data_IF_844928908160
#
_entry.id   IF_844928908160
#
_cell.length_a   1.000
_cell.length_b   1.000
_cell.length_c   1.000
_cell.angle_alpha   90.00
_cell.angle_beta   90.00
_cell.angle_gamma   90.00
#
_symmetry.space_group_name_H-M   'P 1'
#
loop_
_entity.id
_entity.type
_entity.pdbx_description
1 polymer ?
#
# COMPACT_ATOMS: atom_id res chain seq x y z
N UNK A 1 21.20 11.38 -5.85
CA UNK A 1 21.34 10.52 -7.28
C UNK A 1 20.21 9.36 -6.90
N UNK A 2 19.63 9.52 -7.66
CA UNK A 2 18.25 8.96 -7.80
C UNK A 2 18.38 7.20 -7.14
N UNK A 3 17.56 7.06 -6.51
CA UNK A 3 16.19 5.74 -6.08
C UNK A 3 15.62 5.35 -7.24
N UNK A 4 16.41 4.75 -7.74
CA UNK A 4 15.72 3.66 -9.21
C UNK A 4 14.61 2.63 -8.64
N UNK A 5 13.26 3.34 -8.17
CA UNK A 5 11.83 2.56 -8.03
C UNK A 5 11.53 2.10 -9.16
N UNK A 6 11.21 1.32 -8.67
CA UNK A 6 10.01 0.31 -9.50
C UNK A 6 8.99 0.50 -10.36
N UNK A 7 8.62 0.83 -11.61
CA UNK A 7 7.12 1.60 -12.46
C UNK A 7 6.66 0.56 -11.64
N UNK A 8 6.04 0.34 -10.81
CA UNK A 8 4.83 -0.59 -10.16
C UNK A 8 3.59 0.65 -10.58
N UNK A 9 2.64 1.32 -11.33
CA UNK A 9 1.65 1.44 -11.56
C UNK A 9 0.91 0.04 -11.05
N UNK A 10 0.29 0.39 -10.12
CA UNK A 10 -0.85 -1.34 -9.45
C UNK A 10 -1.61 -0.70 -9.50
N UNK A 11 -2.92 -1.60 -9.96
CA UNK A 11 -4.63 -1.83 -9.25
C UNK A 11 -4.32 -2.85 -8.74
N UNK A 12 -5.02 -2.32 -7.48
CA UNK A 12 -5.32 -3.27 -6.26
C UNK A 12 -6.83 -3.42 -6.50
N UNK A 13 -7.11 -4.34 -6.66
CA UNK A 13 -8.87 -4.53 -6.53
C UNK A 13 -8.75 -5.58 -5.45
N UNK A 14 -9.98 -4.42 -4.62
CA UNK A 14 -10.70 -4.66 -3.04
C UNK A 14 -11.59 -5.84 -2.96
N UNK A 15 -11.97 -6.88 -2.28
CA UNK A 15 -12.62 -7.94 -1.86
C UNK A 15 -12.86 -7.08 -0.48
N UNK A 16 -14.20 -6.65 -0.45
CA UNK A 16 -15.14 -6.63 0.34
C UNK A 16 -15.87 -7.98 0.79
N UNK A 17 -14.55 -8.07 2.48
CA UNK A 17 -15.30 -9.37 3.16
C UNK A 17 -16.35 -8.74 3.75
N UNK A 18 -17.80 -8.92 3.40
CA UNK A 18 -19.05 -8.82 3.98
C UNK A 18 -19.08 -10.08 4.71
N UNK A 19 -19.34 -10.32 5.92
CA UNK A 19 -19.43 -11.52 6.48
C UNK A 19 -21.20 -11.65 6.49
N UNK A 20 -20.92 -11.66 5.47
CA UNK A 20 -22.59 -12.07 5.18
C UNK A 20 -22.72 -13.48 5.58
N UNK A 21 -24.02 -14.36 5.68
CA UNK A 21 -24.63 -15.64 6.22
C UNK A 21 -24.45 -16.16 5.23
N UNK A 22 -24.56 -15.65 3.49
CA UNK A 22 -25.15 -16.53 2.76
C UNK A 22 -24.25 -16.65 1.75
N UNK A 23 -23.66 -18.10 1.71
CA UNK A 23 -22.67 -18.49 0.32
C UNK A 23 -23.22 -17.68 -0.97
N UNK A 24 -23.99 -17.05 -1.22
CA UNK A 24 -24.41 -17.28 -2.96
C UNK A 24 -24.20 -15.51 -3.22
N UNK A 25 -24.35 -14.64 -2.56
CA UNK A 25 -24.26 -12.97 -2.74
C UNK A 25 -22.91 -12.10 -2.75
N UNK A 26 -22.71 -12.35 -4.91
CA UNK A 26 -21.82 -11.72 -5.16
C UNK A 26 -21.21 -10.62 -4.76
N UNK A 27 -19.83 -10.71 -5.05
CA UNK A 27 -18.51 -10.14 -4.59
C UNK A 27 -19.38 -9.09 -5.55
N UNK A 28 -19.42 -7.57 -4.61
CA UNK A 28 -19.70 -6.68 -5.11
C UNK A 28 -18.22 -5.80 -4.68
N UNK A 29 -17.70 -5.72 -6.66
CA UNK A 29 -16.42 -5.08 -6.97
C UNK A 29 -16.26 -3.63 -6.77
N UNK A 30 -16.31 -2.92 -5.70
CA UNK A 30 -16.39 -1.60 -5.66
C UNK A 30 -15.24 -0.44 -5.56
N UNK A 31 -14.19 -1.35 -5.06
CA UNK A 31 -12.84 -0.35 -4.97
C UNK A 31 -11.82 -0.55 -5.64
N UNK A 32 -11.21 -0.01 -6.45
CA UNK A 32 -9.72 -0.52 -7.16
C UNK A 32 -8.69 1.09 -6.45
N UNK A 33 -7.26 0.31 -6.04
CA UNK A 33 -6.80 1.34 -5.36
C UNK A 33 -5.57 1.10 -7.00
N UNK A 34 -5.19 2.79 -7.40
CA UNK A 34 -4.48 2.84 -8.44
C UNK A 34 -3.44 3.72 -7.44
N UNK A 35 -2.20 2.78 -7.58
CA UNK A 35 -0.88 3.50 -7.40
C UNK A 35 -0.39 4.15 -8.45
N UNK A 36 0.13 5.28 -8.64
CA UNK A 36 0.63 5.97 -9.62
C UNK A 36 2.43 6.47 -9.58
N UNK A 37 3.04 6.21 -10.19
CA UNK A 37 4.53 6.79 -10.10
C UNK A 37 5.18 6.62 -11.20
N UNK A 38 4.46 7.80 -11.85
CA UNK A 38 6.26 8.90 -12.98
C UNK A 38 6.24 9.71 -12.93
N UNK A 39 5.80 10.66 -12.10
CA UNK A 39 6.50 12.05 -11.72
C UNK A 39 6.76 12.70 -9.79
N UNK A 40 6.26 11.85 -9.30
CA UNK A 40 6.66 12.48 -8.02
C UNK A 40 6.47 11.36 -7.19
N UNK A 41 7.22 11.00 -6.22
CA UNK A 41 7.32 10.31 -5.29
C UNK A 41 6.06 10.03 -3.83
N UNK A 42 5.47 10.61 -4.65
CA UNK A 42 3.82 10.38 -3.71
C UNK A 42 3.20 9.24 -3.90
N UNK A 43 2.85 8.19 -2.76
CA UNK A 43 2.17 7.43 -2.43
C UNK A 43 0.42 7.73 -3.12
N UNK A 44 -0.44 7.74 -3.32
CA UNK A 44 -1.48 7.71 -3.95
C UNK A 44 -2.55 6.88 -3.91
N UNK A 45 -3.58 6.81 -2.82
CA UNK A 45 -4.86 5.90 -2.82
C UNK A 45 -6.20 6.27 -3.76
N UNK A 46 -6.53 6.01 -4.94
CA UNK A 46 -8.17 6.37 -5.37
C UNK A 46 -8.97 5.15 -5.65
N UNK A 47 -10.04 5.70 -5.01
CA UNK A 47 -11.07 5.36 -5.21
C UNK A 47 -11.88 5.15 -6.28
N UNK A 48 -12.68 3.85 -6.24
CA UNK A 48 -13.53 3.68 -7.78
C UNK A 48 -14.79 3.91 -7.44
N UNK A 49 -15.27 3.56 -6.39
CA UNK A 49 -16.50 3.56 -5.94
C UNK A 49 -16.50 5.10 -4.84
N UNK A 50 -17.65 5.72 -4.68
CA UNK A 50 -18.19 6.92 -4.35
C UNK A 50 -17.58 6.86 -2.55
N UNK A 51 -16.35 7.94 -2.08
CA UNK A 51 -16.29 8.05 -0.91
C UNK A 51 -16.27 9.58 -0.51
N UNK A 52 -16.55 9.79 0.76
CA UNK A 52 -16.99 10.77 0.58
C UNK A 52 -15.55 11.73 1.09
N UNK A 53 -15.38 13.04 0.71
CA UNK A 53 -14.18 13.73 0.63
C UNK A 53 -14.31 14.08 2.21
N UNK A 54 -13.19 14.09 2.69
CA UNK A 54 -12.85 14.10 4.27
C UNK A 54 -12.36 12.75 4.76
N UNK A 55 -12.74 11.67 4.52
CA UNK A 55 -12.89 10.69 4.67
C UNK A 55 -11.02 10.21 5.18
N UNK A 56 -10.87 9.34 6.38
CA UNK A 56 -9.59 8.95 6.12
C UNK A 56 -9.08 8.02 5.55
N UNK A 57 -7.58 7.78 4.95
CA UNK A 57 -7.85 6.60 4.64
C UNK A 57 -5.82 6.27 5.64
N UNK A 58 -5.66 5.15 6.05
CA UNK A 58 -4.48 4.47 6.57
C UNK A 58 -4.02 3.22 6.32
N UNK A 59 -2.71 3.32 5.99
CA UNK A 59 -1.94 2.23 5.44
C UNK A 59 -1.00 1.50 6.67
N UNK A 60 -1.18 0.03 6.92
CA UNK A 60 -0.53 -0.64 7.23
C UNK A 60 0.27 -1.93 6.83
N UNK A 61 1.43 -2.16 7.17
CA UNK A 61 2.37 -3.21 6.63
C UNK A 61 3.13 -4.30 7.91
N UNK A 62 2.65 -5.12 6.85
CA UNK A 62 2.88 -6.76 8.34
C UNK A 62 3.83 -8.05 7.35
N UNK A 63 4.14 -8.85 8.06
CA UNK A 63 4.60 -9.87 7.27
C UNK A 63 4.93 -11.11 8.56
N UNK A 64 5.80 -12.32 8.19
CA UNK A 64 6.12 -13.30 9.48
C UNK A 64 7.03 -12.65 9.96
N UNK A 65 8.24 -11.90 9.78
CA UNK A 65 9.14 -11.23 10.49
C UNK A 65 8.81 -10.15 10.93
N UNK A 66 7.97 -9.19 11.02
CA UNK A 66 7.43 -7.86 11.28
C UNK A 66 5.88 -7.94 11.21
N UNK A 67 4.92 -8.40 11.97
CA UNK A 67 4.00 -8.38 11.95
C UNK A 67 2.79 -7.34 12.32
N UNK A 68 3.79 -6.08 12.43
CA UNK A 68 3.58 -4.69 12.07
C UNK A 68 4.61 -3.60 12.32
N UNK A 69 4.72 -3.29 10.99
CA UNK A 69 5.87 -2.22 11.22
C UNK A 69 5.47 -0.90 11.32
N UNK A 70 6.93 -0.50 11.74
CA UNK A 70 6.47 0.78 11.90
C UNK A 70 6.59 1.61 10.52
N UNK A 71 5.30 2.55 10.41
CA UNK A 71 5.18 3.40 9.34
C UNK A 71 4.86 4.71 9.69
N UNK A 72 5.55 5.51 8.93
CA UNK A 72 5.30 7.39 9.69
C UNK A 72 4.67 7.55 8.53
N UNK A 73 3.87 8.89 8.89
CA UNK A 73 3.03 9.44 7.74
C UNK A 73 1.93 8.67 7.19
N UNK A 74 1.49 7.49 8.02
CA UNK A 74 0.63 6.15 7.19
C UNK A 74 -1.21 6.91 7.30
N UNK A 75 -1.41 7.98 7.54
CA UNK A 75 -3.09 8.16 7.12
C UNK A 75 -2.70 9.74 6.21
N UNK A 76 -3.55 9.59 5.69
CA UNK A 76 -3.83 10.81 4.32
C UNK A 76 -5.56 10.65 4.23
N UNK A 77 -6.14 11.67 3.86
CA UNK A 77 -7.69 12.53 3.55
C UNK A 77 -8.15 12.14 2.00
N UNK A 78 -8.73 11.44 1.87
CA UNK A 78 -9.87 11.36 0.65
C UNK A 78 -10.25 12.73 0.34
N UNK A 79 -9.78 13.11 -0.99
CA UNK A 79 -10.47 14.35 -1.59
C UNK A 79 -10.59 13.77 -3.02
N UNK A 80 -11.71 14.58 -3.52
CA UNK A 80 -11.91 13.89 -5.02
C UNK A 80 -11.67 12.45 -5.06
N UNK A 81 -12.20 11.67 -4.35
CA UNK A 81 -12.05 10.36 -4.91
C UNK A 81 -9.86 9.62 -4.93
N UNK A 82 -9.22 10.43 -4.47
CA UNK A 82 -7.60 10.14 -4.08
C UNK A 82 -7.40 10.96 -2.51
N UNK A 83 -6.56 9.51 -2.04
CA UNK A 83 -6.12 10.26 -0.72
C UNK A 83 -4.56 10.40 -1.15
N UNK A 84 -3.98 11.13 -0.78
CA UNK A 84 -2.27 11.63 -1.22
C UNK A 84 -1.69 11.34 0.10
N UNK A 85 -0.79 10.54 0.23
CA UNK A 85 0.60 10.57 1.19
C UNK A 85 1.19 11.32 1.78
N UNK A 86 1.14 12.14 2.31
CA UNK A 86 2.78 13.43 2.22
C UNK A 86 3.76 12.41 2.93
N UNK A 87 4.98 12.20 1.95
CA UNK A 87 6.28 11.75 2.52
C UNK A 87 5.63 10.51 3.94
N UNK A 88 5.01 9.40 2.54
CA UNK A 88 4.92 8.12 3.94
C UNK A 88 6.14 7.45 3.92
N UNK A 89 6.22 6.78 4.84
CA UNK A 89 8.20 6.00 5.04
C UNK A 89 7.75 4.83 5.97
N UNK A 90 8.43 3.88 5.52
CA UNK A 90 8.61 2.39 6.13
C UNK A 90 10.09 2.78 6.94
N UNK A 91 9.94 2.50 8.52
CA UNK A 91 10.56 2.19 8.87
C UNK A 91 11.13 0.76 9.24
N UNK A 92 10.05 -0.18 10.07
CA UNK A 92 10.10 -1.18 9.82
C UNK A 92 10.66 -1.72 8.55
N UNK A 93 11.58 -2.98 8.89
CA UNK A 93 12.42 -3.26 8.08
C UNK A 93 10.87 -4.87 7.60
N UNK A 94 11.25 -5.38 6.31
CA UNK A 94 10.52 -6.25 5.33
C UNK A 94 11.75 -7.70 5.93
N UNK A 95 12.33 -8.41 5.73
CA UNK A 95 13.21 -9.24 6.20
C UNK A 95 14.34 -9.21 4.82
N UNK A 96 15.32 -10.27 4.76
CA UNK A 96 16.38 -11.00 3.90
C UNK A 96 15.22 -11.16 2.69
N UNK A 97 14.84 -11.04 1.52
CA UNK A 97 14.57 -11.30 0.31
C UNK A 97 12.63 -11.76 0.93
N UNK A 98 12.22 -10.64 1.62
CA UNK A 98 10.74 -11.36 2.49
C UNK A 98 10.15 -9.53 1.88
N UNK A 99 8.80 -9.56 1.81
CA UNK A 99 8.23 -8.13 0.91
C UNK A 99 7.08 -7.88 2.26
N UNK A 100 6.42 -7.23 2.69
CA UNK A 100 5.42 -6.54 3.09
C UNK A 100 4.28 -6.82 3.10
N UNK A 101 3.00 -7.64 3.70
CA UNK A 101 1.42 -7.42 2.67
C UNK A 101 1.28 -6.04 3.40
N UNK A 102 0.57 -4.99 2.35
CA UNK A 102 0.04 -3.29 2.98
C UNK A 102 -1.43 -3.64 2.71
N UNK A 103 -2.17 -2.91 4.82
CA UNK A 103 -3.12 -2.98 4.66
C UNK A 103 -3.82 -1.58 4.73
N UNK A 104 -4.69 -1.79 3.34
CA UNK A 104 -5.28 -0.31 3.53
C UNK A 104 -7.00 -0.27 3.75
N UNK A 105 -6.87 0.92 4.84
CA UNK A 105 -8.74 0.90 5.56
C UNK A 105 -8.47 2.43 5.08
N UNK A 106 -9.96 2.30 4.29
CA UNK A 106 -11.32 3.74 3.87
C UNK A 106 -11.72 3.52 5.36
N UNK A 107 -11.66 4.74 6.00
CA UNK A 107 -12.84 4.93 7.28
C UNK A 107 -13.92 5.39 7.38
N UNK A 108 -14.85 4.66 5.97
CA UNK A 108 -16.54 4.70 5.76
C UNK A 108 -16.96 4.15 6.66
N UNK A 109 -18.29 3.84 6.72
CA UNK A 109 -19.39 3.34 7.74
C UNK A 109 -19.92 2.36 6.49
N UNK A 110 -20.09 1.24 6.48
CA UNK A 110 -18.92 0.13 7.18
C UNK A 110 -17.32 0.34 6.28
N UNK A 111 -16.54 0.09 7.27
CA UNK A 111 -14.99 0.05 6.95
C UNK A 111 -14.67 -0.88 5.77
N UNK A 112 -14.10 -0.14 4.68
CA UNK A 112 -13.58 -0.84 3.37
C UNK A 112 -12.07 -0.72 3.70
N UNK A 113 -11.94 -2.43 3.55
CA UNK A 113 -10.24 -2.50 3.25
C UNK A 113 -10.23 -3.24 2.18
N UNK A 114 -8.65 -2.59 1.30
CA UNK A 114 -7.60 -3.33 0.66
C UNK A 114 -6.85 -3.99 1.26
N UNK A 115 -5.85 -5.08 0.58
CA UNK A 115 -4.88 -5.80 0.84
C UNK A 115 -4.27 -5.93 -0.19
N UNK A 116 -2.54 -5.32 -0.15
CA UNK A 116 -1.62 -5.67 -1.39
C UNK A 116 -0.27 -6.88 -1.04
N UNK A 117 -0.50 -7.83 -1.05
CA UNK A 117 0.69 -8.60 -0.93
C UNK A 117 1.58 -8.73 -1.58
N UNK A 118 2.79 -8.79 -0.88
CA UNK A 118 4.29 -8.82 -1.17
C UNK A 118 4.44 -7.41 -2.35
N UNK A 119 3.86 -6.35 -1.66
CA UNK A 119 4.01 -4.76 -2.12
C UNK A 119 5.11 -4.15 -2.18
N UNK A 120 5.66 -4.21 -0.97
CA UNK A 120 7.31 -3.65 -0.37
C UNK A 120 8.31 -4.49 0.41
N UNK A 121 9.11 -3.77 -0.42
CA UNK A 121 10.80 -4.74 0.72
C UNK A 121 11.32 -3.82 0.95
N UNK A 122 11.17 -3.91 2.36
CA UNK A 122 11.88 -2.64 3.01
C UNK A 122 13.57 -2.99 3.44
N UNK A 123 14.91 -2.33 3.19
CA UNK A 123 15.89 -3.22 3.49
C UNK A 123 16.64 -1.80 3.75
N UNK A 124 17.87 -1.97 4.70
CA UNK A 124 18.58 -1.21 4.56
C UNK A 124 19.57 -0.34 3.47
N UNK A 125 19.91 -1.47 2.55
CA UNK A 125 20.76 -0.51 2.16
C UNK A 125 19.97 -0.16 0.29
N UNK A 126 18.75 -0.22 1.09
CA UNK A 126 17.57 -0.25 -0.54
C UNK A 126 18.22 -1.23 -2.08
N UNK A 127 18.16 -0.85 -3.08
CA UNK A 127 18.21 -1.12 -4.66
C UNK A 127 19.54 -0.61 -4.58
N UNK A 128 20.87 -1.17 -3.89
CA UNK A 128 22.16 -1.69 -4.39
C UNK A 128 22.52 -1.80 -5.34
N UNK A 129 24.14 -1.06 -6.37
CA UNK A 129 24.68 -1.86 -7.37
C UNK A 129 25.25 -3.19 -6.83
N UNK A 130 25.28 -4.28 -7.79
CA UNK A 130 26.18 -5.23 -7.17
C UNK A 130 27.78 -4.82 -7.26
N UNK A 131 27.59 -4.92 -5.77
CA UNK A 131 29.45 -5.11 -5.09
C UNK A 131 30.17 -5.58 -6.13
N UNK A 132 31.46 -4.74 -7.12
CA UNK A 132 32.15 -5.29 -7.60
C UNK A 132 33.05 -5.46 -6.35
N UNK A 133 33.51 -6.96 -6.79
CA UNK A 133 34.95 -7.76 -6.28
C UNK A 133 35.97 -6.78 -6.49
N UNK A 134 36.63 -6.17 -6.17
CA UNK A 134 38.23 -6.25 -6.79
C UNK A 134 38.96 -7.26 -6.63
N UNK A 135 39.69 -7.92 -7.45
CA UNK A 135 40.31 -9.12 -7.20
C UNK A 135 41.70 -8.24 -7.16
N UNK A 136 42.34 -8.50 -6.28
CA UNK A 136 43.94 -8.41 -5.75
C UNK A 136 44.34 -10.19 -6.83
#
# INVERSE_FOLDING_TARGET
MNARHCPVSLVVCITNQTSTSSPELLWEREVAVLFSSREFAVLRVVALGAVQDGTVVTIRAGNDENCCAEIRNNSAVMKNQVAKFNDLRFVGRSGRGKSFLLTITISTTPPQVATYSKAIKVTVDGPREPRSKSRE
#
